data_IF_040788038216
#
_entry.id   IF_040788038216
#
_cell.length_a   1.000
_cell.length_b   1.000
_cell.length_c   1.000
_cell.angle_alpha   90.00
_cell.angle_beta   90.00
_cell.angle_gamma   90.00
#
_symmetry.space_group_name_H-M   'P 1'
#
loop_
_entity.id
_entity.type
_entity.pdbx_description
1 polymer ?
#
# COMPACT_ATOMS: atom_id res chain seq x y z
N UNK A 1 -29.95 6.53 -13.75
CA UNK A 1 -29.01 7.74 -13.32
C UNK A 1 -27.64 7.91 -13.25
N UNK A 2 -27.09 7.07 -12.09
CA UNK A 2 -25.72 6.85 -12.20
C UNK A 2 -24.85 6.56 -13.31
N UNK A 3 -25.01 6.10 -14.08
CA UNK A 3 -24.65 5.45 -15.94
C UNK A 3 -24.70 6.61 -16.25
N UNK A 4 -25.69 7.35 -16.43
CA UNK A 4 -25.81 8.57 -17.46
C UNK A 4 -25.04 10.23 -17.05
N UNK A 5 -24.77 10.15 -15.55
CA UNK A 5 -23.76 10.96 -14.64
C UNK A 5 -22.98 11.12 -15.25
N UNK A 6 -21.97 9.57 -15.00
CA UNK A 6 -21.16 9.03 -15.03
C UNK A 6 -20.51 9.11 -17.01
N UNK A 7 -21.00 8.57 -17.82
CA UNK A 7 -21.10 9.24 -18.91
C UNK A 7 -20.68 10.80 -19.60
N UNK A 8 -21.27 11.84 -18.89
CA UNK A 8 -21.85 12.83 -18.72
C UNK A 8 -20.22 13.51 -18.35
N UNK A 9 -19.66 12.96 -17.57
CA UNK A 9 -18.29 13.35 -17.27
C UNK A 9 -17.22 12.54 -17.70
N UNK A 10 -17.35 11.97 -18.60
CA UNK A 10 -16.56 11.45 -19.72
C UNK A 10 -15.92 10.08 -19.16
N UNK A 11 -16.58 9.19 -17.99
CA UNK A 11 -15.95 8.47 -17.11
C UNK A 11 -15.70 6.88 -18.50
N UNK A 12 -14.93 6.50 -18.40
CA UNK A 12 -14.41 5.09 -19.32
C UNK A 12 -14.92 3.66 -18.58
N UNK A 13 -14.88 2.64 -19.07
CA UNK A 13 -15.66 1.25 -18.72
C UNK A 13 -15.77 1.31 -16.78
N UNK A 14 -14.58 1.54 -16.27
CA UNK A 14 -14.80 1.54 -14.78
C UNK A 14 -16.30 2.31 -14.18
N UNK A 15 -16.14 3.78 -14.37
CA UNK A 15 -17.04 4.51 -13.84
C UNK A 15 -18.04 4.02 -14.76
N UNK A 16 -18.89 3.96 -15.92
CA UNK A 16 -19.65 3.56 -16.99
C UNK A 16 -19.79 1.74 -15.96
N UNK A 17 -19.39 1.32 -15.63
CA UNK A 17 -19.90 0.11 -14.76
C UNK A 17 -21.12 0.07 -13.25
N UNK A 18 -20.84 1.32 -13.20
CA UNK A 18 -21.89 2.29 -12.28
C UNK A 18 -21.60 1.69 -10.54
N UNK A 19 -22.31 1.11 -9.80
CA UNK A 19 -22.91 0.88 -9.17
C UNK A 19 -22.81 -0.77 -8.71
N UNK A 20 -22.07 -1.64 -7.90
CA UNK A 20 -22.17 -3.38 -7.52
C UNK A 20 -23.06 -2.86 -6.52
N UNK A 21 -23.53 -4.41 -6.61
CA UNK A 21 -24.53 -4.46 -5.72
C UNK A 21 -23.77 -5.04 -4.37
N UNK A 22 -22.46 -5.67 -4.51
CA UNK A 22 -21.43 -5.90 -2.76
C UNK A 22 -20.17 -4.79 -3.94
N UNK A 23 -19.43 -3.85 -2.38
CA UNK A 23 -18.45 -3.02 -3.02
C UNK A 23 -17.53 -2.96 -1.91
N UNK A 24 -16.29 -3.18 -1.52
CA UNK A 24 -15.49 -2.86 -0.74
C UNK A 24 -15.58 -1.19 -0.29
N UNK A 25 -15.54 -1.43 0.95
CA UNK A 25 -15.64 0.03 1.60
C UNK A 25 -14.13 0.80 2.20
N UNK A 26 -14.43 1.60 2.99
CA UNK A 26 -13.08 2.26 3.84
C UNK A 26 -12.40 0.88 4.44
N UNK A 27 -11.52 0.59 4.71
CA UNK A 27 -10.85 -0.57 5.96
C UNK A 27 -11.54 -1.60 5.28
N UNK A 28 -12.00 -3.03 6.30
CA UNK A 28 -13.01 -3.98 6.32
C UNK A 28 -14.12 -4.11 5.55
N UNK A 29 -14.39 -2.73 5.89
CA UNK A 29 -15.85 -3.07 5.21
C UNK A 29 -16.58 -3.25 4.34
N UNK A 30 -17.74 -3.73 4.15
CA UNK A 30 -18.64 -3.77 2.46
C UNK A 30 -19.83 -3.07 2.69
N UNK A 31 -20.22 -2.54 1.30
CA UNK A 31 -21.35 -2.06 0.99
C UNK A 31 -22.15 -3.03 0.40
N UNK A 32 -23.18 -3.32 0.85
CA UNK A 32 -24.05 -4.31 0.13
C UNK A 32 -25.43 -3.12 -0.45
N UNK A 33 -26.16 -3.61 -1.84
CA UNK A 33 -26.93 -3.14 -2.43
C UNK A 33 -28.05 -4.28 -2.54
N UNK A 34 -28.83 -4.35 -1.83
CA UNK A 34 -29.95 -5.96 -1.93
C UNK A 34 -30.67 -5.28 -3.13
N UNK A 35 -31.31 -4.32 -3.11
CA UNK A 35 -32.34 -3.43 -3.76
C UNK A 35 -31.88 -3.12 -5.47
N UNK A 36 -30.78 -3.36 -5.50
CA UNK A 36 -30.09 -2.52 -7.25
C UNK A 36 -30.81 -3.11 -8.11
N UNK A 37 -31.21 -4.36 -8.08
CA UNK A 37 -31.93 -5.02 -9.08
C UNK A 37 -33.67 -5.42 -9.36
N UNK A 38 -34.05 -4.38 -8.14
CA UNK A 38 -35.66 -4.38 -8.01
C UNK A 38 -35.48 -2.77 -8.65
N UNK A 39 -36.73 -2.62 -8.97
CA UNK A 39 -37.52 -1.38 -9.39
C UNK A 39 -38.06 -0.18 -8.62
N UNK A 40 -38.18 0.89 -8.34
CA UNK A 40 -38.86 2.04 -7.47
C UNK A 40 -40.52 1.32 -7.63
N UNK A 41 -40.68 0.69 -8.88
CA UNK A 41 -42.20 0.55 -8.94
C UNK A 41 -42.52 -0.81 -7.84
N UNK A 42 -41.75 -1.67 -8.25
CA UNK A 42 -41.73 -3.02 -6.86
C UNK A 42 -41.76 -2.31 -5.56
N UNK A 43 -40.85 -1.91 -5.39
CA UNK A 43 -40.73 -1.16 -4.13
C UNK A 43 -41.53 -0.69 -3.36
N UNK A 44 -42.38 -0.06 -3.83
CA UNK A 44 -43.59 0.83 -3.69
C UNK A 44 -44.76 0.17 -3.80
N UNK A 45 -44.46 -1.08 -4.66
CA UNK A 45 -46.14 -1.89 -4.32
C UNK A 45 -45.85 -2.43 -3.36
N UNK A 46 -44.84 -2.91 -3.09
CA UNK A 46 -44.20 -3.52 -1.38
C UNK A 46 -44.18 -2.75 -0.19
N UNK A 47 -44.26 -2.02 -0.29
CA UNK A 47 -44.55 -0.77 0.92
C UNK A 47 -46.04 -0.65 0.77
N UNK A 48 -46.97 -0.77 0.36
CA UNK A 48 -47.86 0.11 -0.26
C UNK A 48 -48.93 -1.59 0.30
N UNK A 49 -48.64 -2.52 -0.02
CA UNK A 49 -48.80 -3.79 0.48
C UNK A 49 -48.88 -4.41 1.65
N UNK A 50 -47.56 -3.90 2.50
CA UNK A 50 -47.72 -4.40 3.96
C UNK A 50 -47.84 -3.09 4.88
N UNK A 51 -48.64 -1.88 4.05
CA UNK A 51 -48.97 -0.66 4.76
C UNK A 51 -47.81 0.05 5.74
N UNK A 52 -46.76 -0.06 4.83
CA UNK A 52 -45.22 0.78 5.81
C UNK A 52 -45.78 2.29 5.21
N UNK A 53 -45.22 3.10 6.21
CA UNK A 53 -45.40 4.38 6.14
C UNK A 53 -43.43 4.93 6.05
N UNK A 54 -43.75 6.10 5.09
CA UNK A 54 -42.25 6.51 4.88
C UNK A 54 -42.40 8.53 4.80
N UNK A 55 -40.99 8.80 4.88
CA UNK A 55 -41.16 10.58 4.86
C UNK A 55 -40.89 10.41 3.47
N UNK A 56 -41.48 11.31 2.64
CA UNK A 56 -40.67 12.01 1.00
C UNK A 56 -39.84 13.29 1.82
N UNK A 57 -38.84 13.62 1.36
CA UNK A 57 -38.04 14.19 1.08
C UNK A 57 -38.57 15.07 -0.03
N UNK A 58 -38.85 17.04 0.37
CA UNK A 58 -39.36 17.52 -0.37
C UNK A 58 -38.00 17.78 -1.97
N UNK A 59 -36.86 17.73 -1.52
CA UNK A 59 -35.42 18.42 -2.48
C UNK A 59 -35.52 16.85 -3.50
N UNK A 60 -36.20 15.57 -2.79
CA UNK A 60 -36.61 15.05 -4.27
C UNK A 60 -37.05 15.08 -5.26
N UNK A 61 -37.74 16.41 -5.41
CA UNK A 61 -38.14 17.01 -6.75
C UNK A 61 -37.28 18.47 -7.24
N UNK A 62 -36.65 18.49 -6.20
CA UNK A 62 -35.31 19.98 -6.72
C UNK A 62 -34.67 19.27 -8.21
N UNK A 63 -35.35 20.18 -9.24
CA UNK A 63 -34.71 19.75 -10.77
C UNK A 63 -33.32 20.46 -10.91
N UNK A 64 -32.86 20.95 -9.81
CA UNK A 64 -31.38 22.22 -9.93
C UNK A 64 -30.53 21.20 -9.33
N UNK A 65 -30.65 19.86 -8.70
CA UNK A 65 -29.56 18.59 -8.46
C UNK A 65 -29.97 17.48 -9.78
N UNK A 66 -28.80 17.81 -10.27
CA UNK A 66 -28.42 16.60 -11.26
C UNK A 66 -29.27 15.86 -11.62
N UNK A 67 -29.32 14.54 -10.58
CA UNK A 67 -29.88 13.48 -10.49
C UNK A 67 -31.11 13.84 -10.94
N UNK A 68 -31.99 14.61 -9.96
CA UNK A 68 -33.17 14.87 -10.10
C UNK A 68 -33.95 15.18 -11.48
N UNK A 69 -33.38 16.20 -12.15
CA UNK A 69 -33.40 16.56 -13.49
C UNK A 69 -33.33 15.27 -14.21
N UNK A 70 -32.25 14.27 -14.20
CA UNK A 70 -32.04 12.96 -14.58
C UNK A 70 -33.07 12.03 -14.47
N UNK A 71 -33.65 12.12 -13.48
CA UNK A 71 -34.86 11.31 -13.09
C UNK A 71 -36.16 11.52 -13.53
N UNK A 72 -36.72 12.69 -13.36
CA UNK A 72 -37.88 13.67 -13.48
C UNK A 72 -37.91 14.28 -14.95
N UNK A 73 -37.17 14.33 -15.51
CA UNK A 73 -37.13 15.00 -17.00
C UNK A 73 -36.64 14.77 -18.12
N UNK A 74 -35.45 13.91 -17.71
CA UNK A 74 -34.65 13.54 -19.07
C UNK A 74 -34.75 11.39 -19.12
N UNK A 75 -34.59 10.80 -18.05
CA UNK A 75 -34.98 9.55 -18.30
C UNK A 75 -36.28 9.11 -18.39
N UNK A 76 -37.61 9.98 -17.96
CA UNK A 76 -38.60 9.63 -18.90
C UNK A 76 -38.84 10.46 -20.45
N UNK A 77 -37.96 11.30 -21.14
CA UNK A 77 -38.54 11.72 -22.02
C UNK A 77 -37.76 10.65 -23.17
N UNK A 78 -36.43 9.83 -22.78
CA UNK A 78 -35.80 8.50 -23.39
C UNK A 78 -36.68 7.45 -23.25
N UNK A 79 -37.52 7.13 -22.13
CA UNK A 79 -38.26 5.94 -21.91
C UNK A 79 -39.37 5.93 -22.84
N UNK A 80 -40.23 7.48 -23.08
CA UNK A 80 -41.11 7.91 -24.19
C UNK A 80 -40.98 7.29 -25.52
N UNK A 81 -39.75 7.78 -25.59
CA UNK A 81 -39.07 7.21 -27.10
C UNK A 81 -38.55 5.67 -27.62
N UNK A 82 -38.11 5.58 -26.64
CA UNK A 82 -37.11 4.22 -26.45
C UNK A 82 -37.64 3.62 -24.89
N UNK A 83 -38.60 2.41 -25.02
CA UNK A 83 -39.25 2.02 -23.69
C UNK A 83 -38.51 1.56 -23.01
N UNK A 84 -37.71 0.22 -23.69
CA UNK A 84 -36.50 -0.61 -23.32
C UNK A 84 -34.78 0.20 -22.66
N UNK A 85 -35.19 1.57 -23.18
CA UNK A 85 -33.91 2.28 -22.74
C UNK A 85 -33.07 2.39 -21.03
N UNK A 86 -34.08 2.08 -20.18
CA UNK A 86 -33.50 1.10 -19.04
C UNK A 86 -32.57 0.08 -19.20
N UNK A 87 -33.24 -0.79 -19.75
CA UNK A 87 -33.13 -2.20 -19.61
C UNK A 87 -31.55 -2.23 -20.71
N UNK A 88 -31.29 -1.33 -21.71
CA UNK A 88 -30.35 -1.07 -22.19
C UNK A 88 -29.14 -0.42 -21.55
N UNK A 89 -29.20 0.36 -20.88
CA UNK A 89 -28.15 1.20 -19.93
C UNK A 89 -27.49 0.26 -18.80
N UNK A 90 -28.67 -0.70 -18.33
CA UNK A 90 -27.77 -1.71 -17.57
C UNK A 90 -27.26 -2.53 -17.50
N UNK A 91 -27.63 -3.20 -19.08
CA UNK A 91 -26.84 -3.91 -19.84
C UNK A 91 -25.80 -3.27 -20.05
N UNK A 92 -25.15 -2.36 -20.90
CA UNK A 92 -24.41 -1.92 -21.11
C UNK A 92 -23.50 -2.03 -19.72
N UNK A 93 -23.89 -1.05 -18.64
CA UNK A 93 -23.16 -1.02 -16.88
C UNK A 93 -22.78 -2.41 -17.04
N UNK A 94 -23.17 -3.40 -16.94
CA UNK A 94 -23.03 -4.83 -16.29
C UNK A 94 -22.15 -5.40 -17.25
N UNK A 95 -22.42 -5.00 -18.49
CA UNK A 95 -21.10 -5.48 -19.51
C UNK A 95 -19.58 -4.86 -19.31
N UNK A 96 -19.98 -3.22 -19.03
CA UNK A 96 -18.32 -2.65 -18.71
C UNK A 96 -17.64 -3.29 -17.18
N UNK A 97 -18.74 -3.57 -16.69
CA UNK A 97 -18.42 -4.10 -14.98
C UNK A 97 -17.54 -5.10 -15.78
N UNK A 98 -18.40 -6.71 -16.06
CA UNK A 98 -17.59 -7.81 -16.52
C UNK A 98 -16.27 -7.73 -17.31
N UNK A 99 -16.39 -6.14 -18.18
CA UNK A 99 -15.02 -6.19 -18.52
C UNK A 99 -13.71 -5.40 -18.09
N UNK A 100 -14.47 -5.13 -17.17
CA UNK A 100 -13.77 -4.75 -15.86
C UNK A 100 -12.88 -5.70 -14.93
N UNK A 101 -13.75 -6.72 -14.97
CA UNK A 101 -13.69 -7.79 -13.93
C UNK A 101 -12.15 -8.27 -14.26
N UNK A 102 -12.83 -9.10 -15.72
CA UNK A 102 -11.51 -9.82 -16.81
C UNK A 102 -10.28 -8.78 -16.72
N UNK A 103 -10.09 -7.69 -16.83
CA UNK A 103 -9.07 -6.40 -17.19
C UNK A 103 -8.10 -6.72 -15.95
N UNK A 104 -9.16 -6.63 -14.82
CA UNK A 104 -8.44 -7.12 -13.43
C UNK A 104 -7.89 -8.32 -12.87
N UNK A 105 -8.81 -9.01 -13.09
CA UNK A 105 -8.08 -10.46 -13.01
C UNK A 105 -6.39 -10.75 -13.99
N UNK A 106 -6.62 -10.55 -15.35
CA UNK A 106 -5.30 -10.49 -15.99
C UNK A 106 -4.35 -9.45 -15.63
N UNK A 107 -4.56 -8.38 -15.11
CA UNK A 107 -3.49 -7.41 -14.55
C UNK A 107 -3.21 -7.82 -13.24
N UNK A 108 -3.58 -8.74 -11.99
CA UNK A 108 -3.02 -9.08 -10.95
C UNK A 108 -1.96 -10.37 -11.37
N UNK A 109 -2.76 -11.48 -12.36
CA UNK A 109 -2.31 -12.59 -12.57
C UNK A 109 -0.47 -12.26 -12.87
N UNK A 110 -0.59 -11.36 -14.12
CA UNK A 110 0.28 -10.71 -14.72
C UNK A 110 1.29 -10.58 -13.69
N UNK A 111 1.02 -9.28 -12.80
CA UNK A 111 1.79 -8.84 -11.56
C UNK A 111 2.22 -9.93 -10.56
N UNK A 112 1.21 -11.06 -9.98
CA UNK A 112 1.67 -11.88 -9.43
C UNK A 112 3.11 -12.81 -9.60
N UNK A 113 2.58 -13.06 -10.85
CA UNK A 113 4.05 -14.03 -11.60
C UNK A 113 4.86 -13.02 -11.86
N UNK A 114 5.12 -11.83 -12.21
CA UNK A 114 6.30 -11.40 -12.08
C UNK A 114 6.81 -10.77 -10.48
N UNK A 115 6.25 -11.06 -9.56
CA UNK A 115 6.07 -11.14 -8.01
C UNK A 115 7.25 -12.45 -7.63
N UNK A 116 7.08 -13.27 -8.19
CA UNK A 116 7.01 -14.72 -7.88
C UNK A 116 8.47 -15.07 -7.19
N UNK A 117 9.07 -14.16 -7.82
CA UNK A 117 11.05 -13.88 -7.50
C UNK A 117 11.69 -13.43 -6.15
N UNK A 118 10.44 -12.85 -5.64
CA UNK A 118 11.22 -11.10 -5.02
C UNK A 118 10.05 -11.15 -4.13
N UNK A 119 9.44 -10.08 -3.61
CA UNK A 119 8.21 -9.79 -2.44
C UNK A 119 7.45 -8.88 -3.38
N UNK A 120 5.97 -9.58 -2.43
CA UNK A 120 4.74 -9.20 -3.41
C UNK A 120 4.75 -7.64 -3.24
N UNK A 121 5.25 -6.71 -2.28
CA UNK A 121 5.14 -5.43 -2.20
C UNK A 121 5.90 -4.51 -3.16
N UNK A 122 6.92 -5.15 -3.85
CA UNK A 122 7.57 -4.74 -4.53
C UNK A 122 6.72 -4.78 -6.36
N UNK A 123 7.28 -4.13 -6.70
CA UNK A 123 6.84 -3.98 -9.07
C UNK A 123 8.41 -4.28 -9.64
N UNK A 124 8.70 -5.40 -9.77
CA UNK A 124 9.58 -5.62 -10.82
C UNK A 124 9.38 -4.95 -12.19
N UNK A 125 10.59 -4.37 -12.39
CA UNK A 125 10.30 -3.45 -13.81
C UNK A 125 9.95 -4.05 -15.01
N UNK A 126 11.00 -5.45 -15.41
CA UNK A 126 10.70 -6.41 -16.06
C UNK A 126 9.21 -6.24 -16.85
N UNK A 127 8.13 -6.01 -16.18
CA UNK A 127 6.91 -6.65 -16.58
C UNK A 127 6.81 -5.25 -17.34
N UNK A 128 7.29 -3.94 -17.29
CA UNK A 128 6.83 -2.92 -18.25
C UNK A 128 7.59 -3.15 -19.48
N UNK A 129 8.49 -4.24 -20.08
CA UNK A 129 9.43 -4.40 -21.19
C UNK A 129 8.41 -4.71 -21.82
N UNK A 130 8.36 -4.28 -23.47
CA UNK A 130 7.07 -4.56 -24.35
C UNK A 130 5.85 -4.32 -23.69
N UNK A 131 5.17 -3.97 -22.79
CA UNK A 131 4.06 -3.61 -22.75
C UNK A 131 3.76 -2.30 -23.27
N UNK A 132 2.95 -1.89 -23.56
CA UNK A 132 1.96 -0.98 -24.44
C UNK A 132 1.71 0.37 -23.45
N UNK A 133 1.92 1.38 -23.45
CA UNK A 133 1.80 2.67 -22.41
C UNK A 133 0.80 2.56 -21.39
N UNK A 134 -0.41 2.10 -22.25
CA UNK A 134 -1.73 1.78 -21.72
C UNK A 134 -1.71 0.79 -20.35
N UNK A 135 -0.67 -0.30 -20.63
CA UNK A 135 -0.64 -1.75 -19.88
C UNK A 135 0.44 -1.35 -18.73
N UNK A 136 1.38 -0.87 -19.26
CA UNK A 136 2.30 -0.54 -17.79
C UNK A 136 1.51 0.75 -16.89
N UNK A 137 0.55 1.48 -17.41
CA UNK A 137 -0.04 2.40 -16.31
C UNK A 137 -1.26 1.86 -15.64
N UNK A 138 -2.09 0.60 -16.27
CA UNK A 138 -2.60 -0.05 -15.70
C UNK A 138 -2.12 -1.13 -14.71
N UNK A 139 -0.70 -1.91 -14.74
CA UNK A 139 -0.13 -2.41 -13.84
C UNK A 139 0.08 -1.75 -12.96
N UNK A 140 1.01 -0.16 -13.00
CA UNK A 140 1.24 0.39 -11.56
C UNK A 140 0.21 0.91 -10.97
N UNK A 141 -0.68 0.71 -11.56
CA UNK A 141 -2.13 1.08 -10.76
C UNK A 141 -2.68 -0.31 -9.77
N UNK A 142 -2.62 -1.05 -10.34
CA UNK A 142 -3.01 -2.43 -9.92
C UNK A 142 -2.11 -2.27 -8.87
N UNK A 143 -0.70 -2.61 -9.02
CA UNK A 143 0.14 -2.72 -8.02
C UNK A 143 -0.17 -1.92 -6.58
N UNK A 144 -0.60 -0.46 -6.82
CA UNK A 144 -0.65 0.47 -6.16
C UNK A 144 -2.17 0.24 -5.15
N UNK A 145 -2.76 -0.39 -5.82
CA UNK A 145 -4.49 -0.84 -5.46
C UNK A 145 -4.16 -1.94 -4.73
N UNK A 146 -3.15 -3.20 -4.97
CA UNK A 146 -3.25 -3.98 -3.79
C UNK A 146 -2.65 -4.31 -2.86
N UNK A 147 -1.52 -2.51 -2.59
CA UNK A 147 -0.78 -2.45 -1.45
C UNK A 147 -2.26 -1.53 -0.40
N UNK A 148 -3.16 -0.96 -0.97
CA UNK A 148 -3.95 -0.48 -0.44
C UNK A 148 -3.40 0.91 -0.61
N UNK A 149 -2.96 1.14 -1.66
CA UNK A 149 -2.34 2.90 -1.24
C UNK A 149 -3.47 3.78 -2.36
N UNK A 150 -3.73 5.06 -1.65
CA UNK A 150 -4.46 5.95 -2.51
C UNK A 150 -3.95 6.06 -3.83
N UNK A 151 -4.45 6.08 -5.33
CA UNK A 151 -3.92 6.01 -6.94
C UNK A 151 -3.86 7.57 -6.49
N UNK A 152 -2.45 7.64 -7.13
CA UNK A 152 -1.84 8.83 -7.82
C UNK A 152 -2.33 9.91 -8.89
N UNK A 153 -2.49 11.13 -9.55
CA UNK A 153 -2.63 11.58 -10.57
C UNK A 153 -2.11 10.77 -12.66
N UNK A 154 -3.36 11.38 -13.10
CA UNK A 154 -2.54 11.30 -14.17
C UNK A 154 -0.95 11.47 -14.26
N UNK A 155 -0.86 12.34 -14.26
CA UNK A 155 0.21 13.26 -14.35
C UNK A 155 1.43 12.38 -13.23
N UNK A 156 1.13 12.48 -11.75
CA UNK A 156 1.63 11.51 -11.24
C UNK A 156 2.55 10.34 -11.42
N UNK A 157 1.36 9.49 -12.47
CA UNK A 157 1.04 7.94 -12.29
C UNK A 157 2.58 8.16 -14.24
N UNK A 158 1.55 8.70 -14.48
CA UNK A 158 3.07 8.88 -16.02
C UNK A 158 4.43 9.11 -16.19
N UNK A 159 4.61 10.25 -14.82
CA UNK A 159 5.81 10.21 -14.39
C UNK A 159 6.42 8.72 -13.71
N UNK A 160 6.09 8.45 -12.75
CA UNK A 160 6.37 7.08 -12.35
C UNK A 160 6.77 6.09 -13.50
N UNK A 161 5.63 6.21 -14.21
CA UNK A 161 6.11 5.23 -15.91
C UNK A 161 7.22 5.82 -16.68
N UNK A 162 7.13 6.73 -17.10
CA UNK A 162 8.61 6.98 -17.58
C UNK A 162 9.92 7.82 -16.90
N UNK A 163 9.91 7.54 -15.84
CA UNK A 163 11.23 7.38 -15.09
C UNK A 163 11.25 5.99 -14.72
N UNK A 164 10.58 4.99 -14.45
CA UNK A 164 10.73 3.72 -14.52
C UNK A 164 11.55 2.92 -15.67
N UNK A 165 10.81 3.52 -17.09
CA UNK A 165 11.77 2.95 -18.36
C UNK A 165 12.85 3.50 -18.51
N UNK A 166 13.15 4.25 -17.58
CA UNK A 166 14.72 5.48 -17.84
C UNK A 166 15.86 5.21 -16.67
N UNK A 167 15.44 4.10 -15.94
CA UNK A 167 16.40 3.93 -14.89
C UNK A 167 17.43 3.35 -15.18
N UNK A 168 18.74 3.83 -14.45
CA UNK A 168 19.72 2.85 -14.75
C UNK A 168 19.91 2.73 -12.95
N UNK A 169 21.08 1.85 -12.69
CA UNK A 169 21.55 0.74 -12.10
C UNK A 169 21.97 1.95 -10.62
N UNK A 170 22.15 3.32 -10.35
CA UNK A 170 22.98 3.78 -9.96
C UNK A 170 21.83 5.15 -9.68
N UNK A 171 20.43 5.09 -10.09
CA UNK A 171 19.66 5.83 -10.44
C UNK A 171 18.64 5.71 -8.88
N UNK A 172 18.43 7.38 -8.48
CA UNK A 172 17.91 7.31 -7.09
C UNK A 172 16.20 7.83 -8.39
N UNK A 173 15.41 7.35 -8.35
CA UNK A 173 13.94 7.50 -8.43
C UNK A 173 13.26 7.64 -7.08
N UNK A 174 12.32 8.80 -6.85
CA UNK A 174 11.53 8.75 -5.74
C UNK A 174 10.84 9.63 -6.34
N UNK A 175 9.45 9.49 -6.10
CA UNK A 175 8.41 10.35 -6.01
C UNK A 175 7.18 9.87 -5.47
N UNK A 176 7.07 11.46 -4.47
CA UNK A 176 6.24 11.93 -4.21
C UNK A 176 4.65 11.76 -4.70
N UNK A 177 3.85 10.68 -3.40
CA UNK A 177 2.10 10.34 -3.83
C UNK A 177 1.43 10.96 -2.43
N UNK A 178 0.37 10.84 -2.98
CA UNK A 178 -0.44 11.17 -1.68
C UNK A 178 -0.67 10.51 -0.16
N UNK A 179 0.66 10.63 0.73
CA UNK A 179 0.91 9.65 1.89
C UNK A 179 1.93 8.82 1.52
N UNK A 180 2.62 8.91 0.88
CA UNK A 180 3.77 7.46 0.37
C UNK A 180 5.10 8.06 -0.59
N UNK A 181 5.73 7.65 -1.03
CA UNK A 181 6.67 7.42 -2.00
C UNK A 181 6.92 6.01 -2.94
N UNK A 182 7.13 6.40 -4.10
CA UNK A 182 7.44 5.55 -4.89
C UNK A 182 9.25 5.26 -5.18
N UNK A 183 9.85 4.70 -4.95
CA UNK A 183 11.19 4.33 -4.65
C UNK A 183 11.60 3.59 -5.52
N UNK A 184 12.47 3.75 -6.54
CA UNK A 184 13.69 2.52 -7.15
C UNK A 184 14.66 1.57 -6.36
N UNK A 185 14.73 0.34 -6.48
CA UNK A 185 15.54 -0.05 -5.98
C UNK A 185 15.75 -1.59 -6.46
N UNK A 186 17.02 -2.00 -6.70
CA UNK A 186 17.01 -3.58 -6.97
C UNK A 186 16.33 -3.91 -8.29
N UNK A 187 16.20 -3.12 -9.18
CA UNK A 187 14.94 -3.24 -10.61
C UNK A 187 13.89 -3.66 -10.65
N UNK A 188 13.43 -3.14 -9.16
CA UNK A 188 11.98 -2.70 -8.94
C UNK A 188 11.51 -1.46 -7.87
N UNK A 189 10.26 -1.15 -7.96
CA UNK A 189 9.81 0.25 -7.33
C UNK A 189 9.06 -0.68 -6.22
N UNK A 190 9.16 0.47 -5.05
CA UNK A 190 8.76 0.45 -3.32
C UNK A 190 8.03 1.18 -3.26
N UNK A 191 7.06 0.77 -2.41
CA UNK A 191 6.14 1.82 -1.73
C UNK A 191 6.99 2.47 -0.39
N UNK A 192 7.85 3.85 0.09
CA UNK A 192 7.59 3.54 1.20
C UNK A 192 6.85 4.84 2.12
N UNK A 193 6.30 4.05 2.78
CA UNK A 193 5.25 4.82 3.91
C UNK A 193 5.58 5.60 4.74
N UNK A 194 6.88 6.16 4.80
CA UNK A 194 7.93 6.41 5.77
C UNK A 194 8.34 5.92 6.66
N UNK A 195 9.23 5.91 7.38
CA UNK A 195 9.44 5.23 8.81
C UNK A 195 8.69 6.21 9.89
N UNK A 196 8.32 4.75 10.92
CA UNK A 196 7.60 5.58 12.59
C UNK A 196 8.59 6.75 12.80
N UNK A 197 8.72 7.61 13.54
CA UNK A 197 9.50 8.74 14.27
C UNK A 197 10.76 7.80 14.80
N UNK A 198 12.06 8.59 14.50
CA UNK A 198 13.06 7.93 14.88
C UNK A 198 13.19 7.55 16.40
N UNK A 199 13.70 6.51 16.52
CA UNK A 199 13.66 5.82 18.05
C UNK A 199 14.72 6.95 18.63
N UNK A 200 14.62 7.88 19.45
CA UNK A 200 15.98 8.46 20.27
C UNK A 200 16.32 7.91 21.08
N UNK A 201 17.69 8.62 21.74
CA UNK A 201 19.01 7.50 22.69
C UNK A 201 17.51 6.88 23.96
N UNK A 202 17.66 6.15 24.07
CA UNK A 202 16.80 5.30 25.04
C UNK A 202 17.38 4.24 25.97
N UNK A 203 17.75 4.56 27.14
CA UNK A 203 18.40 3.26 28.05
C UNK A 203 17.13 1.98 28.60
N UNK A 204 17.96 1.18 27.42
CA UNK A 204 17.11 -0.42 27.64
C UNK A 204 17.50 -0.97 29.57
N UNK A 205 16.32 -1.20 30.43
CA UNK A 205 16.79 -1.75 31.41
C UNK A 205 15.16 -2.60 32.09
N UNK A 206 14.58 -3.02 31.17
CA UNK A 206 13.44 -3.87 31.06
C UNK A 206 14.06 -5.48 29.85
N UNK A 207 13.33 -6.70 30.41
CA UNK A 207 13.48 -7.52 29.28
C UNK A 207 12.76 -7.27 28.41
N UNK A 208 11.82 -7.03 28.12
CA UNK A 208 11.09 -6.55 27.00
C UNK A 208 10.60 -5.16 27.10
N UNK A 209 11.06 -4.34 25.89
CA UNK A 209 10.64 -2.51 25.66
C UNK A 209 9.78 -2.69 24.57
N UNK A 210 8.48 -2.49 24.60
CA UNK A 210 7.84 -1.46 23.34
C UNK A 210 8.26 -0.20 22.64
N UNK A 211 8.03 0.22 21.43
CA UNK A 211 8.45 1.12 20.82
C UNK A 211 7.61 1.42 19.75
N UNK A 212 6.04 1.10 20.11
CA UNK A 212 4.57 1.39 19.48
C UNK A 212 4.97 1.22 17.64
N UNK A 213 4.84 1.86 16.99
CA UNK A 213 4.72 1.16 15.39
C UNK A 213 6.29 0.72 15.24
N UNK A 214 7.35 0.82 16.12
CA UNK A 214 8.97 -0.27 16.03
C UNK A 214 8.30 -1.39 16.06
N UNK A 215 7.75 -1.42 17.07
CA UNK A 215 7.31 -2.99 17.44
C UNK A 215 7.96 -3.25 19.27
N UNK A 216 8.76 -4.05 19.44
CA UNK A 216 8.97 -4.76 20.40
C UNK A 216 10.46 -5.15 20.44
N UNK A 217 11.54 -4.66 21.71
CA UNK A 217 12.69 -5.02 21.35
C UNK A 217 12.67 -6.50 22.75
N UNK A 218 12.93 -7.54 22.73
CA UNK A 218 12.90 -8.59 23.79
C UNK A 218 14.93 -8.59 23.95
N UNK A 219 14.66 -8.57 25.36
CA UNK A 219 16.50 -8.46 25.96
C UNK A 219 16.92 -9.69 26.66
N UNK A 220 17.29 -10.32 26.68
CA UNK A 220 17.97 -11.38 27.84
C UNK A 220 18.34 -10.42 28.87
N UNK A 221 17.83 -11.27 30.13
CA UNK A 221 18.28 -10.99 31.63
C UNK A 221 19.59 -11.03 31.60
N UNK A 222 20.24 -11.70 31.35
CA UNK A 222 21.55 -12.11 31.80
C UNK A 222 22.53 -10.61 30.71
N UNK A 223 21.83 -10.38 29.76
CA UNK A 223 22.34 -9.55 28.83
C UNK A 223 22.37 -8.00 29.89
N UNK A 224 21.14 -7.93 30.49
CA UNK A 224 20.79 -6.87 31.18
C UNK A 224 21.62 -6.89 32.76
N UNK A 225 22.25 -7.76 32.92
CA UNK A 225 23.15 -8.22 33.99
C UNK A 225 24.23 -7.93 33.68
N UNK A 226 25.17 -8.23 32.25
CA UNK A 226 26.32 -8.12 32.47
C UNK A 226 26.39 -7.07 31.73
N UNK A 227 25.72 -5.81 31.28
CA UNK A 227 25.93 -4.70 30.44
C UNK A 227 25.77 -3.79 31.56
N UNK A 228 27.02 -2.79 31.78
CA UNK A 228 27.04 -1.57 32.33
C UNK A 228 26.26 -0.63 31.88
N UNK A 229 25.94 -0.50 30.42
CA UNK A 229 24.80 0.73 29.60
C UNK A 229 24.59 -0.05 28.67
N UNK A 230 22.94 -0.52 28.12
CA UNK A 230 22.42 -0.57 27.45
C UNK A 230 21.50 0.53 27.02
N UNK A 231 21.82 0.76 25.72
CA UNK A 231 20.71 1.78 24.86
C UNK A 231 20.58 1.50 23.36
N UNK A 232 19.20 1.80 22.92
CA UNK A 232 18.83 1.93 21.89
C UNK A 232 18.23 3.46 20.85
N UNK A 233 18.75 3.51 19.50
CA UNK A 233 18.25 4.38 19.17
C UNK A 233 18.36 4.68 17.31
N UNK A 234 18.49 4.83 16.82
CA UNK A 234 18.51 4.93 15.32
C UNK A 234 19.69 5.88 14.67
N UNK A 235 20.48 6.22 15.84
CA UNK A 235 21.72 6.74 15.45
C UNK A 235 22.73 5.89 15.31
N UNK A 236 23.16 6.05 14.30
CA UNK A 236 24.42 4.73 14.01
C UNK A 236 25.69 5.08 14.52
N UNK A 237 26.42 4.30 14.38
CA UNK A 237 28.21 4.16 15.18
C UNK A 237 29.17 5.22 14.45
N UNK A 238 29.37 5.98 14.19
CA UNK A 238 30.40 6.91 13.57
C UNK A 238 32.09 5.63 13.13
N UNK A 239 32.26 4.50 14.21
CA UNK A 239 33.57 3.19 14.17
C UNK A 239 32.58 2.68 13.27
N UNK A 240 34.18 1.96 12.55
CA UNK A 240 33.91 0.58 11.40
C UNK A 240 33.51 -0.70 12.65
N UNK A 241 32.93 -1.38 12.41
CA UNK A 241 32.13 -2.64 12.82
C UNK A 241 32.64 -3.56 12.01
N UNK A 242 32.76 -4.99 12.62
CA UNK A 242 33.37 -6.66 12.60
C UNK A 242 32.44 -7.70 12.64
N UNK A 243 32.39 -8.34 11.92
CA UNK A 243 31.46 -9.62 12.64
C UNK A 243 32.16 -10.01 13.69
N UNK A 244 31.74 -10.94 14.39
CA UNK A 244 32.49 -11.76 15.33
C UNK A 244 33.26 -12.95 14.65
N UNK A 245 34.23 -13.19 14.74
CA UNK A 245 35.02 -14.15 14.20
C UNK A 245 35.59 -13.83 12.49
N UNK A 246 35.47 -12.67 12.47
CA UNK A 246 35.82 -12.36 11.10
C UNK A 246 36.97 -11.26 11.01
N UNK A 247 37.78 -11.52 10.01
CA UNK A 247 39.09 -10.21 9.56
C UNK A 247 37.97 -9.54 9.02
N UNK A 248 38.44 -7.94 8.85
CA UNK A 248 37.76 -6.83 8.50
C UNK A 248 36.73 -6.05 9.03
N UNK A 249 36.54 -4.80 8.93
CA UNK A 249 35.79 -3.73 9.53
C UNK A 249 34.97 -2.58 8.31
N UNK A 250 33.90 -2.75 8.69
CA UNK A 250 32.90 -1.68 8.08
C UNK A 250 32.09 -0.67 8.70
N UNK A 251 31.50 0.04 7.92
CA UNK A 251 30.74 1.35 8.21
C UNK A 251 29.69 0.23 8.93
N UNK A 252 28.48 0.23 9.79
CA UNK A 252 26.95 -0.02 9.97
C UNK A 252 26.39 0.06 8.79
N UNK A 253 26.44 1.12 8.08
CA UNK A 253 25.87 1.28 7.07
C UNK A 253 26.20 0.29 5.48
N UNK A 254 27.57 0.17 5.30
CA UNK A 254 27.71 -1.18 4.50
C UNK A 254 27.78 -2.13 4.49
N UNK A 255 27.01 -2.86 6.08
CA UNK A 255 26.56 -4.15 6.47
C UNK A 255 25.51 -4.00 5.87
N UNK A 256 24.81 -3.15 6.21
CA UNK A 256 22.89 -3.32 5.54
C UNK A 256 23.05 -3.19 4.05
N UNK A 257 23.81 -2.52 3.78
CA UNK A 257 23.80 -2.37 2.18
C UNK A 257 24.21 -4.29 2.22
N UNK A 258 25.00 -4.83 2.50
CA UNK A 258 25.40 -6.33 2.16
C UNK A 258 23.99 -7.21 2.61
N UNK A 259 23.14 -6.70 3.18
CA UNK A 259 21.98 -7.12 3.99
C UNK A 259 20.75 -7.05 2.45
N UNK A 260 21.17 -6.35 1.53
CA UNK A 260 19.75 -5.83 0.60
C UNK A 260 19.20 -4.58 0.87
N UNK A 261 19.50 -4.35 2.09
CA UNK A 261 18.50 -3.25 2.56
C UNK A 261 18.12 -1.83 1.77
N UNK A 262 17.30 -1.22 1.24
CA UNK A 262 17.03 -0.52 0.69
C UNK A 262 17.91 1.11 1.16
N UNK A 263 18.39 1.86 0.55
CA UNK A 263 18.98 3.26 0.82
C UNK A 263 18.69 4.03 2.35
N UNK A 264 17.03 4.20 1.88
CA UNK A 264 16.05 5.02 2.52
C UNK A 264 15.81 4.16 3.61
N UNK A 265 15.90 3.00 4.06
CA UNK A 265 15.50 2.62 5.20
C UNK A 265 16.73 2.17 6.37
N UNK A 266 18.30 2.11 5.16
CA UNK A 266 19.83 2.09 6.24
C UNK A 266 19.61 3.13 7.44
N UNK A 267 19.44 4.11 7.56
CA UNK A 267 19.15 5.56 8.58
C UNK A 267 18.50 5.08 9.66
N UNK A 268 17.58 4.34 9.60
CA UNK A 268 16.39 3.93 10.56
C UNK A 268 16.46 2.89 10.90
N UNK A 269 17.63 2.20 10.70
CA UNK A 269 17.58 0.64 11.64
C UNK A 269 18.12 1.15 13.33
N UNK A 270 16.98 0.30 13.46
CA UNK A 270 17.31 0.25 15.24
C UNK A 270 18.57 -0.03 15.60
N UNK A 271 19.54 0.77 16.58
CA UNK A 271 20.84 0.33 17.00
C UNK A 271 20.85 -0.06 18.36
N UNK A 272 21.22 -1.24 19.16
CA UNK A 272 21.17 -1.52 20.26
C UNK A 272 22.35 -1.61 20.33
N UNK A 273 23.11 -0.52 21.15
CA UNK A 273 24.47 -0.25 22.21
C UNK A 273 24.58 -1.21 23.42
N UNK A 274 25.73 -1.95 23.31
CA UNK A 274 26.25 -2.54 24.58
C UNK A 274 27.65 -2.06 24.72
N UNK A 275 27.65 -0.92 26.09
CA UNK A 275 28.69 -0.61 26.06
C UNK A 275 29.39 0.26 24.80
N UNK A 276 30.67 0.45 25.02
CA UNK A 276 31.60 1.51 23.61
C UNK A 276 31.92 0.28 22.16
N UNK A 277 31.60 -1.03 22.62
CA UNK A 277 32.56 -1.80 22.03
C UNK A 277 31.15 -3.01 21.13
N UNK A 278 30.21 -2.76 21.69
CA UNK A 278 29.30 -4.04 21.05
C UNK A 278 28.33 -3.02 20.54
N UNK A 279 28.08 -3.83 19.23
CA UNK A 279 26.56 -3.30 18.83
C UNK A 279 25.16 -4.64 18.30
N UNK A 280 24.77 -4.55 18.42
CA UNK A 280 23.53 -5.26 17.92
C UNK A 280 21.96 -4.44 16.75
N UNK A 281 22.02 -5.19 15.27
CA UNK A 281 20.56 -4.84 15.12
C UNK A 281 19.93 -6.01 14.81
N UNK A 282 18.26 -5.35 14.46
CA UNK A 282 17.65 -6.80 13.55
C UNK A 282 18.56 -6.98 12.61
N UNK A 283 19.06 -6.50 11.96
CA UNK A 283 19.18 -6.85 10.51
C UNK A 283 20.50 -7.50 10.08
N UNK A 284 21.84 -7.61 11.12
CA UNK A 284 22.64 -7.80 11.18
C UNK A 284 23.25 -9.08 12.44
N UNK A 285 22.56 -8.50 13.20
CA UNK A 285 22.99 -8.90 14.34
C UNK A 285 24.36 -8.72 15.67
N UNK A 286 24.87 -9.15 16.26
CA UNK A 286 26.20 -8.60 16.98
C UNK A 286 27.05 -8.33 15.84
N UNK A 287 27.65 -6.44 15.86
CA UNK A 287 29.04 -6.32 15.84
C UNK A 287 30.02 -5.62 16.10
N UNK A 288 31.11 -5.68 15.91
CA UNK A 288 32.03 -5.40 17.26
C UNK A 288 32.78 -4.38 16.35
N UNK A 289 33.39 -3.58 17.46
CA UNK A 289 34.86 -2.42 16.92
C UNK A 289 35.96 -3.56 16.97
N UNK A 290 36.38 -4.11 17.88
CA UNK A 290 37.34 -5.16 17.88
C UNK A 290 36.83 -6.34 17.71
N UNK A 291 36.53 -6.83 16.38
CA UNK A 291 36.40 -8.63 16.57
C UNK A 291 36.66 -9.82 17.02
N UNK A 292 38.12 -9.20 17.06
CA UNK A 292 39.48 -10.10 17.23
C UNK A 292 39.64 -10.42 18.47
N UNK A 293 39.53 -9.52 19.33
CA UNK A 293 39.67 -9.28 20.93
C UNK A 293 39.03 -9.43 21.66
N UNK A 294 37.49 -9.15 20.99
CA UNK A 294 36.13 -8.96 21.82
C UNK A 294 35.07 -9.96 21.67
N UNK A 295 34.34 -10.80 22.64
CA UNK A 295 33.24 -11.12 22.18
C UNK A 295 32.08 -10.68 22.22
N UNK A 296 30.65 -10.73 21.47
CA UNK A 296 29.60 -10.64 21.67
C UNK A 296 28.62 -11.19 22.74
N UNK A 297 28.31 -10.64 23.71
CA UNK A 297 27.07 -11.68 24.40
C UNK A 297 26.71 -12.95 23.94
N UNK A 298 26.63 -13.82 24.58
CA UNK A 298 26.20 -15.45 24.25
C UNK A 298 24.90 -15.26 24.09
N UNK A 299 23.93 -14.60 24.59
CA UNK A 299 22.55 -14.38 24.10
C UNK A 299 22.21 -13.40 23.23
N UNK A 300 21.47 -13.25 22.16
CA UNK A 300 21.24 -12.44 21.16
C UNK A 300 19.62 -11.92 21.80
N UNK A 301 19.23 -10.54 21.37
CA UNK A 301 18.03 -9.92 21.49
C UNK A 301 17.04 -10.32 20.13
N UNK A 302 16.11 -10.10 20.45
CA UNK A 302 14.96 -10.43 19.43
C UNK A 302 14.21 -9.17 19.27
N UNK A 303 14.01 -9.12 18.09
CA UNK A 303 12.94 -7.92 17.96
C UNK A 303 11.35 -8.38 17.10
N UNK A 304 10.55 -8.18 17.55
CA UNK A 304 9.15 -8.81 17.21
C UNK A 304 8.95 -7.28 16.73
N UNK A 305 8.25 -7.06 15.47
CA UNK A 305 7.87 -5.98 14.60
C UNK A 305 6.64 -6.41 13.39
N UNK A 306 5.99 -5.48 13.15
CA UNK A 306 5.23 -5.68 12.08
C UNK A 306 5.78 -4.82 10.37
N UNK A 307 6.56 -4.31 10.79
CA UNK A 307 8.01 -4.27 9.54
C UNK A 307 8.53 -4.99 8.96
N UNK A 308 7.72 -5.18 7.70
CA UNK A 308 8.70 -6.52 7.00
C UNK A 308 9.83 -6.03 7.02
N UNK A 309 10.70 -5.26 6.35
CA UNK A 309 11.94 -4.72 6.61
C UNK A 309 12.91 -5.11 7.82
N UNK A 310 12.69 -5.39 8.55
CA UNK A 310 13.10 -5.23 9.69
C UNK A 310 13.62 -6.64 10.55
N UNK A 311 12.59 -8.02 9.33
CA UNK A 311 12.34 -9.37 9.56
C UNK A 311 12.98 -9.80 9.09
N UNK A 312 13.48 -9.56 7.42
CA UNK A 312 14.20 -9.60 6.52
C UNK A 312 16.09 -9.96 7.20
#
# INVERSE_FOLDING_TARGET
ETFLLQLKRGSGPKGLASMAEIQPWEGERTICRPLLSTSKNEILGYAESNQLTWIEDDTNYDTTIERNFLRHDVIPTLEKRWPHFGMSVIRAARLCAEQQNVMNELLLEKLQVAQQEKSSDCFPLNILEGASAAMQRALLRTWLQTLGKSLPSYEQLEQIRRQSLNVRSDSQLEISCQGYWVRYFQNALWVDDGAPEAISEVAISKPLTNFGEWGSLRVPESLLAESERLTISCIHPKSKLGKPGRSGRKKLIDWLKERGLAPWLRQRVPVLQSGDNCIWTPVTGWLLTDPENHKPPTLKPSWETSLQWLND
#
